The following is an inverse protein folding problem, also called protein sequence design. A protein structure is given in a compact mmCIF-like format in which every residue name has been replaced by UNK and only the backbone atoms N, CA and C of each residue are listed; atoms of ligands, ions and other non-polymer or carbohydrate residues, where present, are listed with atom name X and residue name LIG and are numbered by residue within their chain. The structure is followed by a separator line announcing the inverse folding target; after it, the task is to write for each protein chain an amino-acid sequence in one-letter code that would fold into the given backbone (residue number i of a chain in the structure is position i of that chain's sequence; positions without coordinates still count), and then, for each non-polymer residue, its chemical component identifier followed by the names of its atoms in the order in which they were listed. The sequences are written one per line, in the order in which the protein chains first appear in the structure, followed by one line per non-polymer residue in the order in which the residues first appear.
data_IF_944976395303
#
_entry.id   IF_944976395303
#
_cell.length_a   1.000
_cell.length_b   1.000
_cell.length_c   1.000
_cell.angle_alpha   90.00
_cell.angle_beta   90.00
_cell.angle_gamma   90.00
#
_symmetry.space_group_name_H-M   'P 1'
#
loop_
_entity.id
_entity.type
_entity.pdbx_description
1 polymer ?
#
# COMPACT_ATOMS: atom_id res chain seq x y z
N UNK A 1 -4.88 -16.19 -16.17
CA UNK A 1 -5.92 -15.70 -17.02
C UNK A 1 -7.50 -16.02 -17.07
N UNK A 2 -8.18 -15.70 -16.68
CA UNK A 2 -9.82 -16.61 -16.98
C UNK A 2 -9.75 -16.40 -18.02
N UNK A 3 -10.33 -17.66 -18.88
CA UNK A 3 -10.46 -18.49 -20.00
C UNK A 3 -12.06 -19.08 -20.67
N UNK A 4 -12.87 -17.68 -20.64
CA UNK A 4 -14.41 -17.98 -21.03
C UNK A 4 -14.30 -19.16 -22.00
N UNK A 5 -14.64 -20.26 -22.49
CA UNK A 5 -15.31 -20.94 -23.45
C UNK A 5 -16.82 -20.53 -24.30
N UNK A 6 -16.24 -19.95 -25.44
CA UNK A 6 -17.14 -19.65 -26.45
C UNK A 6 -18.78 -19.49 -26.06
N UNK A 7 -18.38 -18.12 -25.66
CA UNK A 7 -20.28 -17.66 -24.89
C UNK A 7 -20.21 -16.05 -25.47
N UNK A 8 -21.57 -16.20 -25.62
CA UNK A 8 -22.53 -15.21 -26.47
C UNK A 8 -22.28 -13.77 -25.49
N UNK A 9 -21.64 -14.32 -24.29
CA UNK A 9 -21.27 -12.67 -23.38
C UNK A 9 -20.05 -12.62 -22.75
N UNK A 10 -19.09 -12.87 -23.90
CA UNK A 10 -17.20 -12.57 -23.61
C UNK A 10 -17.20 -11.30 -23.82
N UNK A 11 -17.94 -10.49 -23.83
CA UNK A 11 -17.83 -9.01 -23.79
C UNK A 11 -18.42 -8.44 -22.86
N UNK A 12 -19.36 -9.01 -21.90
CA UNK A 12 -20.29 -8.83 -20.59
C UNK A 12 -19.25 -7.86 -19.75
N UNK A 13 -19.31 -6.52 -19.18
CA UNK A 13 -18.28 -6.19 -18.46
C UNK A 13 -18.78 -7.00 -16.75
N UNK A 14 -19.94 -7.28 -17.17
CA UNK A 14 -20.52 -8.56 -15.53
C UNK A 14 -20.95 -9.78 -15.83
N UNK A 15 -20.59 -10.50 -15.28
CA UNK A 15 -21.11 -12.01 -15.41
C UNK A 15 -21.44 -13.26 -14.09
N UNK A 16 -22.32 -13.49 -14.24
CA UNK A 16 -22.62 -14.51 -13.75
C UNK A 16 -22.20 -16.06 -14.15
N UNK A 17 -21.84 -16.63 -13.09
CA UNK A 17 -20.94 -18.39 -13.60
C UNK A 17 -21.62 -19.42 -12.63
N UNK A 18 -22.80 -19.87 -13.22
CA UNK A 18 -22.56 -21.15 -11.93
C UNK A 18 -22.07 -22.27 -11.99
N UNK A 19 -21.18 -22.27 -12.80
CA UNK A 19 -19.90 -23.47 -12.68
C UNK A 19 -19.19 -22.82 -12.87
N UNK A 20 -18.30 -23.46 -11.71
CA UNK A 20 -16.71 -22.88 -12.04
C UNK A 20 -15.91 -24.22 -11.72
N UNK A 21 -14.98 -24.23 -12.87
CA UNK A 21 -14.12 -25.27 -12.54
C UNK A 21 -12.82 -25.19 -12.83
N UNK A 22 -11.91 -25.49 -11.85
CA UNK A 22 -10.54 -25.54 -11.83
C UNK A 22 -9.60 -26.85 -12.51
N UNK A 23 -8.74 -26.36 -13.58
CA UNK A 23 -7.89 -27.38 -14.18
C UNK A 23 -6.34 -26.79 -13.89
N UNK A 24 -5.68 -27.92 -13.73
CA UNK A 24 -4.45 -27.43 -13.45
C UNK A 24 -3.75 -28.16 -14.48
N UNK A 25 -2.99 -27.56 -15.14
CA UNK A 25 -2.37 -28.01 -16.22
C UNK A 25 -0.60 -27.01 -16.61
N UNK A 26 0.36 -28.08 -16.56
CA UNK A 26 1.70 -27.41 -16.29
C UNK A 26 2.03 -26.68 -15.52
N UNK A 27 1.61 -26.65 -14.08
CA UNK A 27 1.92 -26.01 -13.22
C UNK A 27 0.82 -24.88 -12.97
N UNK A 28 0.31 -24.72 -13.96
CA UNK A 28 -0.60 -23.08 -14.42
C UNK A 28 -2.37 -23.49 -13.50
N UNK A 29 -2.92 -22.85 -12.67
CA UNK A 29 -4.40 -23.24 -12.27
C UNK A 29 -4.94 -22.37 -13.61
N UNK A 30 -5.69 -22.66 -14.12
CA UNK A 30 -6.68 -22.17 -14.99
C UNK A 30 -8.23 -22.88 -14.37
N UNK A 31 -8.66 -21.11 -14.18
CA UNK A 31 -10.58 -21.54 -13.75
C UNK A 31 -11.23 -20.97 -15.31
N UNK A 32 -12.11 -22.22 -15.24
CA UNK A 32 -13.22 -22.23 -16.58
C UNK A 32 -14.36 -21.56 -15.83
N UNK A 33 -15.18 -21.00 -15.97
CA UNK A 33 -16.40 -20.72 -15.56
C UNK A 33 -17.74 -21.35 -16.99
N UNK A 34 -18.40 -21.86 -16.54
CA UNK A 34 -19.44 -22.43 -17.07
C UNK A 34 -20.99 -22.11 -16.63
N UNK A 35 -21.95 -22.14 -17.83
CA UNK A 35 -23.41 -21.09 -17.44
C UNK A 35 -22.82 -19.99 -17.13
N UNK A 36 -22.69 -19.05 -18.27
CA UNK A 36 -22.30 -17.76 -17.66
C UNK A 36 -23.64 -16.68 -18.36
N UNK A 37 -23.93 -16.28 -17.33
CA UNK A 37 -25.30 -14.96 -17.53
C UNK A 37 -24.63 -13.37 -17.77
N UNK A 38 -24.58 -12.87 -18.34
CA UNK A 38 -24.31 -11.53 -18.27
C UNK A 38 -25.42 -11.13 -17.53
N UNK A 39 -24.94 -10.06 -16.73
CA UNK A 39 -25.67 -8.91 -15.22
C UNK A 39 -24.91 -7.56 -15.91
N UNK A 40 -26.74 -6.72 -15.45
CA UNK A 40 -26.50 -5.27 -15.41
C UNK A 40 -25.95 -5.12 -14.03
N UNK A 41 -25.89 -3.92 -13.89
CA UNK A 41 -25.47 -3.52 -12.10
C UNK A 41 -26.69 -3.10 -11.68
N UNK A 42 -27.40 -2.33 -12.54
CA UNK A 42 -28.76 -2.08 -11.97
C UNK A 42 -29.86 -2.80 -11.39
N UNK A 43 -29.56 -3.97 -11.86
CA UNK A 43 -30.18 -5.29 -11.24
C UNK A 43 -29.41 -5.80 -9.33
N UNK A 44 -28.20 -5.60 -9.89
CA UNK A 44 -27.37 -5.93 -8.53
C UNK A 44 -28.04 -4.56 -7.60
N UNK A 45 -27.91 -3.29 -7.95
CA UNK A 45 -28.66 -2.39 -6.91
C UNK A 45 -30.27 -2.75 -6.88
N UNK A 46 -31.14 -3.58 -7.84
CA UNK A 46 -32.15 -3.46 -6.89
C UNK A 46 -32.09 -4.80 -6.15
N UNK A 47 -31.40 -5.58 -6.50
CA UNK A 47 -31.52 -7.27 -5.57
C UNK A 47 -30.78 -7.06 -4.52
N UNK A 48 -29.75 -6.27 -4.73
CA UNK A 48 -28.70 -6.30 -3.14
C UNK A 48 -28.05 -5.07 -2.59
N UNK A 49 -29.17 -3.91 -2.57
CA UNK A 49 -28.66 -2.16 -2.18
C UNK A 49 -27.90 -2.47 -1.40
N UNK A 50 -27.51 -3.21 -0.50
CA UNK A 50 -26.79 -3.03 0.92
C UNK A 50 -25.68 -3.45 1.12
N UNK A 51 -25.38 -4.37 -0.53
CA UNK A 51 -23.48 -4.94 -0.72
C UNK A 51 -23.16 -3.84 -1.32
N UNK A 52 -23.48 -2.91 -1.91
CA UNK A 52 -22.98 -1.73 -2.41
C UNK A 52 -22.19 -0.82 -1.27
N UNK A 53 -20.62 -0.45 -1.67
CA UNK A 53 -20.05 0.39 -0.87
C UNK A 53 -19.06 1.45 -1.87
N UNK A 54 -18.81 2.56 -0.95
CA UNK A 54 -17.56 2.91 -1.73
C UNK A 54 -16.62 3.12 -0.77
N UNK A 55 -15.86 2.95 -1.39
CA UNK A 55 -14.36 2.69 -0.59
C UNK A 55 -13.16 3.58 -1.07
N UNK A 56 -12.67 4.37 0.07
CA UNK A 56 -11.14 5.19 -0.46
C UNK A 56 -10.49 4.43 -0.22
N UNK A 57 -9.25 4.78 -1.47
CA UNK A 57 -7.74 3.56 -0.91
C UNK A 57 -7.00 4.18 -1.61
N UNK A 58 -5.56 4.22 -0.65
CA UNK A 58 -4.13 4.74 -1.19
C UNK A 58 -3.58 3.98 -1.65
N UNK A 59 -2.75 3.92 -2.84
CA UNK A 59 -1.83 3.31 -3.26
C UNK A 59 -0.97 4.16 -4.19
N UNK A 60 0.71 3.60 -3.95
CA UNK A 60 1.51 4.12 -5.19
C UNK A 60 2.06 3.85 -6.68
N UNK A 61 1.34 4.94 -6.96
CA UNK A 61 1.79 4.94 -8.63
C UNK A 61 3.55 5.31 -8.77
N UNK A 62 3.71 3.86 -9.29
CA UNK A 62 5.24 3.71 -10.04
C UNK A 62 5.78 4.75 -10.91
N UNK A 63 5.06 5.12 -12.04
CA UNK A 63 5.10 5.89 -12.76
C UNK A 63 5.39 7.36 -12.54
N UNK A 64 4.35 7.84 -11.75
CA UNK A 64 4.37 9.20 -11.08
C UNK A 64 5.45 9.44 -9.76
N UNK A 65 6.08 8.13 -9.37
CA UNK A 65 6.63 7.60 -7.92
C UNK A 65 6.16 8.86 -7.12
N UNK A 66 4.46 8.64 -6.96
CA UNK A 66 3.88 8.85 -5.74
C UNK A 66 2.59 8.32 -5.40
N UNK A 67 2.25 8.88 -4.33
CA UNK A 67 0.96 8.05 -3.40
C UNK A 67 -0.40 9.21 -3.58
N UNK A 68 -1.37 8.28 -4.22
CA UNK A 68 -1.92 9.15 -5.24
C UNK A 68 -3.25 8.39 -4.16
N UNK A 69 -4.77 9.02 -4.04
CA UNK A 69 -6.05 8.23 -3.50
C UNK A 69 -6.90 8.32 -4.82
N UNK A 70 -7.30 6.77 -4.49
CA UNK A 70 -8.42 6.79 -5.75
C UNK A 70 -9.90 6.25 -4.76
N UNK A 71 -10.98 6.72 -5.44
CA UNK A 71 -12.11 5.87 -4.98
C UNK A 71 -12.69 4.88 -5.91
N UNK A 72 -12.86 3.48 -5.25
CA UNK A 72 -13.23 2.60 -5.71
C UNK A 72 -14.88 2.76 -5.40
N UNK A 73 -15.57 2.12 -6.28
CA UNK A 73 -17.05 1.80 -5.98
C UNK A 73 -17.29 0.33 -6.17
N UNK A 74 -17.67 -0.82 -5.02
CA UNK A 74 -17.45 -2.17 -4.81
C UNK A 74 -18.75 -2.82 -4.47
N UNK A 75 -19.09 -3.88 -5.32
CA UNK A 75 -20.02 -4.40 -4.96
C UNK A 75 -19.27 -5.84 -4.02
N UNK A 76 -19.97 -5.71 -2.38
CA UNK A 76 -19.33 -6.84 -2.21
C UNK A 76 -17.45 -6.81 -2.21
N UNK A 77 -16.94 -7.85 -2.56
CA UNK A 77 -15.24 -7.48 -2.24
C UNK A 77 -14.61 -7.33 -4.68
N UNK A 78 -15.91 -7.20 -5.25
CA UNK A 78 -15.86 -6.58 -6.45
C UNK A 78 -15.88 -5.27 -6.90
N UNK A 79 -14.61 -5.06 -7.33
CA UNK A 79 -14.43 -3.32 -7.47
C UNK A 79 -15.03 -3.05 -8.92
N UNK A 80 -15.94 -2.42 -9.17
CA UNK A 80 -16.85 -2.40 -10.34
C UNK A 80 -16.52 -0.98 -11.03
N UNK A 81 -15.89 0.12 -10.48
CA UNK A 81 -15.07 1.28 -10.87
C UNK A 81 -14.10 1.57 -9.91
N UNK A 82 -13.07 2.15 -10.47
CA UNK A 82 -11.94 3.05 -9.93
C UNK A 82 -11.43 3.68 -10.39
N UNK A 83 -11.92 5.03 -9.81
CA UNK A 83 -11.31 6.16 -10.15
C UNK A 83 -9.87 7.04 -9.20
N UNK A 84 -8.84 7.51 -9.95
CA UNK A 84 -8.14 8.54 -9.04
C UNK A 84 -8.53 9.96 -9.02
N UNK A 85 -8.69 10.01 -7.92
CA UNK A 85 -9.03 11.46 -7.22
C UNK A 85 -7.57 12.00 -7.10
N UNK A 86 -8.60 13.40 -7.64
CA UNK A 86 -7.24 14.77 -7.47
C UNK A 86 -7.34 15.07 -6.07
N UNK A 87 -7.37 14.59 -4.85
CA UNK A 87 -7.93 14.82 -3.29
C UNK A 87 -6.44 14.64 -2.84
N UNK A 88 -6.06 14.89 -1.89
CA UNK A 88 -4.70 14.47 -1.18
C UNK A 88 -4.91 13.57 -0.58
N UNK A 89 -4.17 12.73 -0.45
CA UNK A 89 -4.39 11.02 0.58
C UNK A 89 -4.28 11.57 1.87
N UNK A 90 -4.98 11.18 2.58
CA UNK A 90 -4.98 11.41 3.91
C UNK A 90 -2.99 10.68 4.72
N UNK A 91 -2.42 11.86 5.22
CA UNK A 91 -0.68 12.16 5.08
C UNK A 91 -0.48 10.31 5.94
N UNK A 92 -1.42 9.93 7.12
CA UNK A 92 -1.13 9.07 7.21
C UNK A 92 -0.92 7.87 7.10
N UNK A 93 -1.84 7.39 6.01
CA UNK A 93 -1.82 6.78 4.65
C UNK A 93 -0.70 6.25 4.23
N UNK A 94 -0.58 7.80 3.23
CA UNK A 94 0.88 8.08 2.56
C UNK A 94 1.85 8.15 3.21
N UNK A 95 2.45 8.26 4.30
CA UNK A 95 3.16 7.72 5.09
C UNK A 95 3.78 6.62 4.88
N UNK A 96 2.91 5.52 5.84
CA UNK A 96 3.02 4.42 5.47
C UNK A 96 3.17 3.36 4.31
N UNK A 97 2.43 4.15 3.33
CA UNK A 97 2.96 3.88 1.92
C UNK A 97 4.34 3.82 1.72
N UNK A 98 4.28 5.09 1.44
CA UNK A 98 6.42 5.68 1.70
C UNK A 98 7.31 4.72 2.06
N UNK A 99 6.97 4.74 3.55
CA UNK A 99 7.27 4.22 4.73
C UNK A 99 8.04 2.25 3.30
N UNK A 100 6.89 1.52 3.44
CA UNK A 100 6.91 0.46 2.49
C UNK A 100 7.81 0.43 1.64
N UNK A 101 7.57 1.30 1.17
CA UNK A 101 8.35 1.77 -0.69
C UNK A 101 9.99 2.08 -0.45
N UNK A 102 10.00 3.04 0.74
CA UNK A 102 11.68 3.19 1.44
C UNK A 102 12.12 2.14 2.18
N UNK A 103 11.66 0.98 2.63
CA UNK A 103 12.20 -0.58 3.01
C UNK A 103 12.28 -1.46 2.39
N UNK A 104 11.39 -1.35 1.09
CA UNK A 104 11.55 -2.32 0.01
C UNK A 104 13.00 -2.19 -1.08
N UNK A 105 13.33 -0.72 -1.08
CA UNK A 105 14.33 0.06 -1.54
C UNK A 105 14.06 0.71 -3.15
N UNK A 106 12.52 0.74 -2.97
CA UNK A 106 12.31 0.86 -4.68
C UNK A 106 12.34 2.65 -4.34
N UNK A 107 12.27 3.64 -3.13
CA UNK A 107 12.78 5.43 -2.74
C UNK A 107 14.18 5.06 -1.96
N UNK A 108 14.96 5.74 -2.22
CA UNK A 108 16.23 6.16 -1.19
C UNK A 108 16.05 7.42 -0.74
N UNK A 109 16.15 7.56 0.96
CA UNK A 109 16.00 8.74 1.44
C UNK A 109 17.65 8.86 1.12
N UNK A 110 18.00 9.92 0.67
CA UNK A 110 19.33 10.37 0.79
C UNK A 110 19.99 10.92 1.62
N UNK A 111 19.99 11.58 2.72
CA UNK A 111 19.78 11.74 4.16
C UNK A 111 20.15 10.64 5.24
N UNK A 112 18.79 9.87 5.14
CA UNK A 112 19.21 8.45 5.48
C UNK A 112 20.84 7.78 5.32
N UNK A 113 21.88 8.25 5.33
CA UNK A 113 23.29 7.88 4.76
C UNK A 113 24.04 7.24 5.81
N UNK A 114 25.13 7.03 5.64
CA UNK A 114 26.13 6.28 6.35
C UNK A 114 26.69 6.86 7.62
N UNK A 115 26.56 8.46 7.83
CA UNK A 115 26.64 9.12 8.92
C UNK A 115 25.11 8.40 9.93
N UNK A 116 24.50 8.48 9.38
CA UNK A 116 23.28 8.59 10.45
C UNK A 116 23.30 6.41 10.74
N UNK A 117 23.61 5.68 10.22
CA UNK A 117 24.11 4.71 10.62
C UNK A 117 25.02 4.28 11.61
N UNK A 118 25.88 5.11 11.61
CA UNK A 118 27.00 5.70 12.39
C UNK A 118 26.32 6.17 13.65
N UNK A 119 25.71 7.32 13.31
CA UNK A 119 24.90 7.68 14.45
C UNK A 119 24.47 6.68 15.86
N UNK A 120 23.22 6.09 15.08
CA UNK A 120 22.42 5.08 15.62
C UNK A 120 23.61 4.04 16.23
N UNK A 121 24.44 3.44 15.77
CA UNK A 121 24.97 2.36 16.12
C UNK A 121 25.98 3.40 17.57
N UNK A 122 26.76 4.41 17.58
CA UNK A 122 26.35 5.05 18.77
C UNK A 122 26.03 5.25 19.87
N UNK A 123 24.52 5.36 19.59
CA UNK A 123 23.89 5.42 20.59
C UNK A 123 23.41 4.00 21.07
N UNK A 124 23.39 3.04 20.17
CA UNK A 124 23.14 1.71 20.45
C UNK A 124 24.04 0.91 21.87
N UNK A 125 25.77 1.76 21.39
CA UNK A 125 26.81 1.49 21.75
C UNK A 125 27.01 1.72 23.66
N UNK A 126 26.16 3.23 23.58
CA UNK A 126 25.39 4.37 25.04
C UNK A 126 24.87 3.15 25.64
N UNK A 127 23.58 2.83 25.06
CA UNK A 127 22.52 2.18 25.51
C UNK A 127 23.09 1.05 26.51
N UNK A 128 24.22 -0.10 25.55
CA UNK A 128 24.47 -0.74 26.20
C UNK A 128 25.77 -0.82 26.90
N UNK A 129 26.54 0.55 26.75
CA UNK A 129 28.00 0.31 27.97
C UNK A 129 27.30 1.04 29.23
N UNK A 130 26.68 2.03 29.16
CA UNK A 130 26.30 2.96 29.63
C UNK A 130 24.68 3.37 29.99
N UNK A 131 24.20 1.87 30.93
CA UNK A 131 22.69 1.24 30.85
C UNK A 131 22.38 2.82 32.13
N UNK A 132 23.41 3.15 32.87
CA UNK A 132 22.69 4.64 33.73
C UNK A 132 22.15 5.58 33.20
N UNK A 133 22.56 5.75 31.85
CA UNK A 133 21.97 6.88 30.86
C UNK A 133 20.67 7.02 30.65
N UNK A 134 20.04 5.48 30.82
CA UNK A 134 18.79 5.22 30.06
C UNK A 134 18.60 5.76 28.54
N UNK A 135 19.57 5.15 28.03
CA UNK A 135 19.42 5.70 26.16
C UNK A 135 18.75 4.65 25.82
N UNK A 136 17.42 4.66 25.07
CA UNK A 136 16.54 3.25 24.27
C UNK A 136 17.56 2.91 23.29
N UNK A 137 18.19 2.21 23.01
CA UNK A 137 18.52 1.52 21.55
C UNK A 137 17.43 1.46 20.62
N UNK A 138 18.33 1.94 19.30
CA UNK A 138 17.01 1.84 18.54
C UNK A 138 17.25 0.54 17.11
N UNK A 139 16.25 -0.42 17.17
CA UNK A 139 16.36 -1.45 16.45
C UNK A 139 15.61 -1.11 15.49
N UNK A 140 15.69 -2.40 14.62
CA UNK A 140 14.83 -2.77 13.19
C UNK A 140 13.40 -2.05 12.84
N UNK A 141 12.79 -2.53 14.32
CA UNK A 141 11.16 -1.77 14.52
C UNK A 141 11.26 -0.46 14.41
N UNK A 142 11.89 0.29 15.43
CA UNK A 142 12.31 1.76 15.44
C UNK A 142 12.47 2.23 14.50
N UNK A 143 13.28 1.83 13.27
CA UNK A 143 13.53 2.19 12.16
C UNK A 143 13.00 2.07 11.10
N UNK A 144 11.89 1.12 10.92
CA UNK A 144 10.52 2.09 10.66
C UNK A 144 9.61 2.75 11.08
N UNK A 145 9.16 3.04 12.54
CA UNK A 145 8.84 3.96 12.96
C UNK A 145 9.17 5.41 12.52
N UNK A 146 10.62 5.64 12.66
CA UNK A 146 11.47 6.35 12.72
C UNK A 146 11.44 6.94 10.44
N UNK A 147 11.64 6.22 9.96
CA UNK A 147 11.21 6.36 8.53
C UNK A 147 9.73 6.56 8.30
N UNK A 148 8.79 6.49 8.89
CA UNK A 148 7.54 6.51 8.82
C UNK A 148 7.24 8.16 9.37
N UNK A 149 7.49 8.55 10.34
CA UNK A 149 7.80 9.95 10.62
C UNK A 149 8.45 11.11 9.71
N UNK A 150 9.77 10.23 9.03
CA UNK A 150 10.34 11.27 8.11
C UNK A 150 9.11 11.34 6.38
N UNK A 151 8.77 10.29 6.33
CA UNK A 151 7.79 10.42 5.38
C UNK A 151 6.49 11.21 5.85
N UNK A 152 6.06 11.36 6.99
CA UNK A 152 4.77 12.06 6.90
C UNK A 152 4.49 13.26 7.00
N UNK A 153 3.74 14.09 5.83
CA UNK A 153 3.32 15.13 5.42
C UNK A 153 4.08 15.08 3.73
N UNK A 154 4.36 13.80 3.45
CA UNK A 154 5.38 14.10 1.79
C UNK A 154 4.26 12.75 1.06
N UNK A 155 4.23 13.04 0.04
CA UNK A 155 3.11 12.12 -0.99
C UNK A 155 4.02 11.77 -2.30
N UNK A 156 5.41 12.58 -2.57
CA UNK A 156 5.95 11.54 -3.07
C UNK A 156 7.83 11.63 -3.03
N UNK A 157 8.16 10.17 -3.72
CA UNK A 157 10.03 10.47 -3.87
C UNK A 157 10.69 11.65 -3.75
N UNK A 158 9.80 12.61 -4.64
CA UNK A 158 10.71 13.94 -5.23
C UNK A 158 11.33 14.62 -3.36
N UNK A 159 9.64 14.64 -2.29
CA UNK A 159 9.66 15.37 -1.47
C UNK A 159 10.65 14.63 -0.71
N UNK A 160 10.75 13.29 -0.42
CA UNK A 160 11.49 12.66 0.34
C UNK A 160 13.20 12.70 0.30
N UNK A 161 13.67 13.17 -1.07
CA UNK A 161 15.14 12.94 -0.92
C UNK A 161 15.48 13.96 -0.24
N UNK A 162 15.03 15.27 -0.19
CA UNK A 162 15.98 16.51 0.63
C UNK A 162 15.60 16.60 2.21
N UNK A 163 14.97 15.69 2.17
CA UNK A 163 13.86 15.94 3.63
C UNK A 163 15.35 15.55 4.81
N UNK A 164 14.55 16.38 6.16
CA UNK A 164 15.84 16.04 7.00
C UNK A 164 15.94 15.24 8.39
N UNK A 165 16.55 14.37 8.44
CA UNK A 165 16.52 13.20 9.01
C UNK A 165 17.33 13.11 10.39
N UNK A 166 18.15 13.76 10.78
CA UNK A 166 18.91 14.18 12.27
C UNK A 166 17.94 14.94 12.95
N UNK A 167 17.16 15.90 12.67
CA UNK A 167 15.84 16.51 13.49
C UNK A 167 14.51 15.35 14.08
N UNK A 168 14.34 14.39 13.32
CA UNK A 168 13.63 13.44 13.55
C UNK A 168 14.35 12.24 14.57
N UNK A 169 15.56 12.05 14.33
CA UNK A 169 16.19 11.01 15.61
C UNK A 169 16.79 11.88 16.76
N UNK A 170 16.97 12.92 16.54
CA UNK A 170 16.99 13.67 18.05
C UNK A 170 15.95 14.18 18.76
N UNK A 171 14.55 13.80 18.32
CA UNK A 171 13.20 14.10 18.48
C UNK A 171 13.23 12.93 19.40
N UNK A 172 13.31 12.03 18.42
CA UNK A 172 13.15 10.57 19.23
C UNK A 172 14.33 10.38 20.67
N UNK A 173 15.04 10.41 20.50
CA UNK A 173 16.12 10.50 21.85
C UNK A 173 15.89 10.91 22.45
N UNK A 174 15.15 12.52 23.05
CA UNK A 174 14.05 13.22 23.19
C UNK A 174 13.06 13.13 23.94
N UNK A 175 12.16 12.00 23.72
CA UNK A 175 10.67 11.62 23.56
C UNK A 175 10.86 10.85 24.91
N UNK A 176 10.17 11.79 26.26
CA UNK A 176 10.28 10.83 27.39
C UNK A 176 9.27 9.51 27.06
#
# INVERSE_FOLDING_TARGET
ARKLRRAVVAVAPLLVAAEITEIESRGEVNTLLGLCTAVEEAWLKELFPDDFSDAGGVFYDESQRRVMARRERRFRDLVLESKQTADEPPAGEAAAILTREVLAGRIVLTEWNEAVEHWITRVNCLAKWWPELEVNPITDADRATLIEQICYGSYGARELKDKPVMPVLRDWLLAE
#
